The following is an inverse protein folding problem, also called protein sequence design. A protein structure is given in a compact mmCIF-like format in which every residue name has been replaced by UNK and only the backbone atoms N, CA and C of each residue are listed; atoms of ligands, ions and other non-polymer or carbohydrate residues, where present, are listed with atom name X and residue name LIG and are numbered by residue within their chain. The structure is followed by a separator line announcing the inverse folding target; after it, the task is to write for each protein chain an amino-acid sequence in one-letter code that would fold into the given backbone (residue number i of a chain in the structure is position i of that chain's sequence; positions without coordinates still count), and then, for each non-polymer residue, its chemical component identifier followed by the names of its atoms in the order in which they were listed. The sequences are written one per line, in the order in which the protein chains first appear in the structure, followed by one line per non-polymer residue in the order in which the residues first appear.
data_IF_438357431916
#
_entry.id   IF_438357431916
#
_cell.length_a   1.000
_cell.length_b   1.000
_cell.length_c   1.000
_cell.angle_alpha   90.00
_cell.angle_beta   90.00
_cell.angle_gamma   90.00
#
_symmetry.space_group_name_H-M   'P 1'
#
loop_
_entity.id
_entity.type
_entity.pdbx_description
1 polymer ?
#
# COMPACT_ATOMS: atom_id res chain seq x y z
N UNK A 1 12.41 37.03 1.22
CA UNK A 1 12.95 35.51 1.86
C UNK A 1 13.42 34.96 0.95
N UNK A 2 14.86 34.20 0.85
CA UNK A 2 15.50 33.57 0.50
C UNK A 2 14.63 32.21 -0.03
N UNK A 3 14.92 31.41 -0.92
CA UNK A 3 14.63 30.13 -0.77
C UNK A 3 15.78 29.21 0.09
N UNK A 4 15.20 28.60 1.12
CA UNK A 4 15.44 27.44 1.98
C UNK A 4 15.83 26.42 1.05
N UNK A 5 17.45 26.03 1.08
CA UNK A 5 18.07 25.05 -0.14
C UNK A 5 17.09 23.84 0.57
N UNK A 6 16.55 23.30 -0.38
CA UNK A 6 15.91 21.83 0.32
C UNK A 6 17.00 20.82 0.07
N UNK A 7 17.09 20.75 2.01
CA UNK A 7 18.14 19.43 2.19
C UNK A 7 16.90 18.51 1.70
N UNK A 8 17.90 16.92 1.06
CA UNK A 8 17.01 15.82 0.94
C UNK A 8 16.97 15.29 2.41
N UNK A 9 15.65 14.49 2.24
CA UNK A 9 15.29 14.30 3.55
C UNK A 9 16.27 12.41 3.32
N UNK A 10 17.33 12.74 4.42
CA UNK A 10 18.06 11.65 4.85
C UNK A 10 17.30 10.08 4.37
N UNK A 11 17.57 9.51 3.60
CA UNK A 11 16.82 8.36 2.78
C UNK A 11 16.93 7.22 4.03
N UNK A 12 15.88 6.38 3.86
CA UNK A 12 15.75 5.35 5.45
C UNK A 12 17.34 4.68 4.68
N UNK A 13 17.91 4.35 5.98
CA UNK A 13 19.55 4.06 5.90
C UNK A 13 19.20 2.55 5.06
N UNK A 14 17.79 1.80 4.65
CA UNK A 14 18.10 1.06 3.97
C UNK A 14 18.17 1.19 2.82
N UNK A 15 18.93 0.72 1.73
CA UNK A 15 18.85 1.00 -0.06
C UNK A 15 17.88 -0.31 -0.47
N UNK A 16 17.50 0.37 -1.81
CA UNK A 16 16.86 -0.35 -2.61
C UNK A 16 17.76 -2.17 -3.00
N UNK A 17 19.07 -1.73 -2.85
CA UNK A 17 19.74 -3.47 -3.09
C UNK A 17 20.25 -4.29 -1.38
N UNK A 18 19.73 -3.66 -0.63
CA UNK A 18 19.64 -4.41 0.42
C UNK A 18 19.73 -6.05 0.32
N UNK A 19 20.56 -6.58 0.60
CA UNK A 19 19.97 -8.58 0.97
C UNK A 19 19.41 -8.42 2.07
N UNK A 20 18.33 -8.91 1.52
CA UNK A 20 16.81 -9.49 2.57
C UNK A 20 16.69 -10.66 3.04
N UNK A 21 16.88 -11.51 4.12
CA UNK A 21 16.48 -12.54 4.38
C UNK A 21 15.23 -12.54 4.06
N UNK A 22 15.22 -14.18 3.39
CA UNK A 22 13.53 -14.87 3.09
C UNK A 22 13.58 -16.34 3.82
N UNK A 23 12.14 -16.89 4.23
CA UNK A 23 11.89 -18.26 4.39
C UNK A 23 11.23 -18.78 3.80
N UNK A 24 10.84 -19.82 3.69
CA UNK A 24 9.59 -21.06 3.47
C UNK A 24 9.23 -21.68 4.17
N UNK A 25 7.80 -21.22 4.23
CA UNK A 25 6.72 -21.82 5.47
C UNK A 25 5.78 -22.55 4.50
N UNK A 26 5.51 -23.83 5.53
CA UNK A 26 4.26 -24.85 4.69
C UNK A 26 4.65 -25.84 4.09
N UNK A 27 3.97 -26.79 3.76
CA UNK A 27 4.11 -27.59 2.90
C UNK A 27 2.81 -27.94 2.00
N UNK A 28 2.36 -27.80 0.77
CA UNK A 28 0.98 -27.65 -0.38
C UNK A 28 0.93 -29.28 -0.14
N UNK A 29 1.42 -30.29 -0.29
CA UNK A 29 1.25 -31.55 -0.44
C UNK A 29 1.33 -31.14 -1.85
N UNK A 30 1.42 -30.20 -2.84
CA UNK A 30 1.38 -30.30 -4.17
C UNK A 30 2.59 -30.37 -5.06
N UNK A 31 3.05 -31.23 -6.04
CA UNK A 31 4.44 -31.14 -6.61
C UNK A 31 4.95 -30.05 -7.13
N UNK A 32 3.84 -29.41 -8.35
CA UNK A 32 4.16 -28.30 -8.64
C UNK A 32 4.52 -27.10 -7.83
N UNK A 33 3.78 -26.80 -6.81
CA UNK A 33 3.86 -25.48 -5.74
C UNK A 33 5.05 -25.61 -5.06
N UNK A 34 5.60 -27.19 -4.76
CA UNK A 34 7.11 -27.24 -4.21
C UNK A 34 8.24 -26.96 -5.26
N UNK A 35 8.27 -27.23 -6.75
CA UNK A 35 8.83 -26.77 -7.56
C UNK A 35 8.86 -25.58 -7.99
N UNK A 36 7.75 -24.74 -7.91
CA UNK A 36 7.69 -23.24 -7.95
C UNK A 36 8.77 -22.57 -7.12
N UNK A 37 7.98 -23.33 -5.68
CA UNK A 37 8.91 -22.47 -4.51
C UNK A 37 10.38 -22.49 -4.69
N UNK A 38 10.73 -23.94 -5.38
CA UNK A 38 12.44 -24.11 -5.78
C UNK A 38 12.96 -23.66 -6.36
N UNK A 39 12.39 -22.64 -7.79
CA UNK A 39 12.92 -22.07 -8.70
C UNK A 39 12.81 -20.80 -8.38
N UNK A 40 11.99 -20.00 -7.48
CA UNK A 40 11.48 -18.93 -6.69
C UNK A 40 13.02 -18.38 -6.10
N UNK A 41 13.39 -19.64 -5.24
CA UNK A 41 14.14 -19.62 -3.79
C UNK A 41 16.07 -19.53 -4.77
N UNK A 42 16.04 -19.86 -5.71
CA UNK A 42 16.95 -20.02 -7.06
C UNK A 42 17.14 -18.81 -7.29
N UNK A 43 16.08 -17.86 -7.53
CA UNK A 43 15.91 -17.09 -8.77
C UNK A 43 16.26 -15.52 -7.34
N UNK A 44 15.63 -15.98 -5.91
CA UNK A 44 15.70 -15.07 -4.89
C UNK A 44 17.92 -15.33 -4.68
N UNK A 45 17.71 -16.60 -4.50
CA UNK A 45 19.32 -16.83 -4.08
C UNK A 45 20.34 -15.60 -5.03
N UNK A 46 20.25 -15.56 -6.08
CA UNK A 46 20.86 -15.26 -7.50
C UNK A 46 20.84 -13.46 -7.63
N UNK A 47 19.77 -12.89 -7.00
CA UNK A 47 19.57 -11.46 -6.56
C UNK A 47 20.25 -11.56 -5.15
N UNK A 48 21.52 -12.20 -4.86
CA UNK A 48 21.71 -11.72 -3.66
C UNK A 48 20.96 -12.12 -1.93
N UNK A 49 20.06 -12.52 -2.15
CA UNK A 49 18.75 -12.59 -1.00
C UNK A 49 19.09 -14.29 -0.06
N UNK A 50 18.90 -14.40 1.19
CA UNK A 50 19.69 -15.41 1.84
C UNK A 50 18.61 -16.03 2.16
N UNK A 51 18.31 -16.99 1.67
CA UNK A 51 17.35 -18.24 2.16
C UNK A 51 17.60 -18.69 3.81
N UNK A 52 16.66 -18.41 4.75
CA UNK A 52 16.46 -18.57 6.44
C UNK A 52 15.99 -20.33 6.04
N UNK A 53 15.86 -21.58 6.58
CA UNK A 53 15.26 -21.94 6.95
C UNK A 53 13.87 -22.13 7.83
N UNK A 54 12.94 -22.43 7.81
CA UNK A 54 12.00 -22.22 9.07
C UNK A 54 12.83 -23.08 10.11
N UNK A 55 12.32 -22.87 11.38
CA UNK A 55 12.21 -23.87 12.06
C UNK A 55 11.04 -24.67 12.44
N UNK A 56 10.93 -25.74 12.73
CA UNK A 56 9.92 -26.90 12.90
C UNK A 56 9.03 -26.56 14.02
N UNK A 57 9.21 -25.08 14.70
CA UNK A 57 8.32 -24.78 15.67
C UNK A 57 7.44 -23.56 14.46
N UNK A 58 6.14 -23.55 14.52
CA UNK A 58 5.42 -22.95 13.61
C UNK A 58 4.93 -21.29 13.79
N UNK A 59 6.10 -21.10 14.47
CA UNK A 59 6.53 -19.49 14.88
C UNK A 59 7.75 -18.56 14.21
N UNK A 60 7.06 -18.13 12.90
CA UNK A 60 7.94 -17.47 12.01
C UNK A 60 8.32 -16.44 13.05
N UNK A 61 7.39 -15.89 13.95
CA UNK A 61 7.82 -14.63 15.14
C UNK A 61 9.14 -15.50 16.00
N UNK A 62 9.43 -16.87 16.38
CA UNK A 62 10.77 -16.76 17.02
C UNK A 62 11.51 -16.49 15.77
N UNK A 63 11.75 -16.08 14.77
CA UNK A 63 12.88 -16.07 13.95
C UNK A 63 13.21 -14.18 14.17
N UNK A 64 12.44 -13.43 14.35
CA UNK A 64 12.32 -11.75 14.26
C UNK A 64 13.31 -11.48 15.77
N UNK A 65 13.16 -12.20 16.71
CA UNK A 65 13.55 -11.72 17.80
C UNK A 65 14.48 -12.89 18.39
N UNK A 66 15.90 -12.92 17.60
CA UNK A 66 17.01 -13.55 18.54
C UNK A 66 17.94 -11.96 18.50
N UNK A 67 18.29 -11.29 19.28
CA UNK A 67 19.41 -10.02 18.70
C UNK A 67 20.75 -10.65 19.37
N UNK A 68 21.04 -12.06 19.46
CA UNK A 68 22.45 -12.41 20.28
C UNK A 68 23.18 -13.49 18.57
N UNK A 69 23.10 -12.91 17.43
CA UNK A 69 23.97 -13.60 16.41
C UNK A 69 24.81 -12.47 15.39
N UNK A 70 26.11 -12.42 15.39
CA UNK A 70 26.11 -11.27 14.27
C UNK A 70 25.36 -11.11 13.13
N UNK A 71 24.65 -9.47 13.29
CA UNK A 71 24.33 -8.83 11.74
C UNK A 71 23.69 -9.48 10.54
N UNK A 72 22.53 -11.04 11.01
CA UNK A 72 21.92 -11.30 10.01
C UNK A 72 20.58 -10.51 9.47
N UNK A 73 20.53 -10.01 8.26
CA UNK A 73 19.35 -9.20 7.96
C UNK A 73 18.18 -9.38 8.40
N UNK A 74 16.67 -9.03 9.02
CA UNK A 74 15.72 -10.25 9.18
C UNK A 74 15.00 -10.46 8.43
N UNK A 75 14.36 -10.93 8.45
CA UNK A 75 13.50 -11.51 7.54
C UNK A 75 12.60 -10.93 7.53
N UNK A 76 12.37 -11.00 5.82
CA UNK A 76 11.49 -9.61 5.08
C UNK A 76 10.47 -10.18 4.09
N UNK A 77 10.51 -11.70 4.16
CA UNK A 77 9.90 -12.54 2.91
C UNK A 77 9.48 -13.99 3.91
N UNK A 78 7.97 -14.22 3.84
CA UNK A 78 8.03 -15.48 3.74
C UNK A 78 7.08 -16.16 2.49
N UNK A 79 7.88 -16.79 2.23
CA UNK A 79 7.39 -17.78 0.92
C UNK A 79 6.20 -18.97 1.49
N UNK A 80 4.87 -18.62 1.86
CA UNK A 80 3.77 -19.50 2.54
C UNK A 80 3.14 -20.67 1.41
N UNK A 81 3.69 -21.96 1.72
CA UNK A 81 3.34 -23.06 0.35
C UNK A 81 1.54 -23.55 1.24
N UNK A 82 1.02 -23.29 -0.01
CA UNK A 82 -0.41 -23.90 0.78
C UNK A 82 -1.37 -24.45 -0.51
N UNK A 83 -2.28 -25.54 0.11
CA UNK A 83 -3.00 -26.00 -0.35
C UNK A 83 -4.33 -25.20 -0.70
N UNK A 84 -4.78 -25.58 -2.06
CA UNK A 84 -5.57 -23.85 -2.32
C UNK A 84 -6.99 -24.24 -0.92
N UNK A 85 -7.58 -25.42 -0.99
CA UNK A 85 -8.39 -26.37 0.18
C UNK A 85 -8.17 -25.81 1.58
N UNK A 86 -7.05 -25.98 1.72
CA UNK A 86 -6.60 -25.82 3.36
C UNK A 86 -5.68 -24.52 3.65
N UNK A 87 -5.81 -23.41 3.29
CA UNK A 87 -5.17 -22.46 3.38
C UNK A 87 -4.41 -22.05 4.94
N UNK A 88 -3.19 -22.09 5.02
CA UNK A 88 -2.82 -21.83 6.43
C UNK A 88 -2.64 -20.43 6.38
N UNK A 89 -2.73 -20.07 8.02
CA UNK A 89 -2.17 -18.82 8.32
C UNK A 89 -0.88 -18.87 8.84
N UNK A 90 -0.33 -17.70 8.46
CA UNK A 90 0.95 -16.80 8.95
C UNK A 90 0.93 -15.86 9.98
N UNK A 91 0.90 -15.94 11.12
CA UNK A 91 1.34 -15.12 12.05
C UNK A 91 2.12 -14.54 11.88
N UNK A 92 2.75 -12.99 11.74
CA UNK A 92 3.82 -11.98 12.33
C UNK A 92 3.60 -11.12 12.85
N UNK A 93 4.45 -11.54 14.04
CA UNK A 93 4.66 -10.06 14.94
C UNK A 93 4.84 -8.24 14.54
N UNK A 94 6.02 -8.53 13.14
CA UNK A 94 6.51 -7.34 12.92
C UNK A 94 5.82 -6.62 11.46
N UNK A 95 5.23 -5.61 11.41
CA UNK A 95 4.81 -5.04 10.16
C UNK A 95 5.68 -5.04 8.82
N UNK A 96 7.06 -5.01 9.30
CA UNK A 96 7.93 -5.35 7.98
C UNK A 96 8.65 -6.71 7.09
N UNK A 97 7.44 -7.69 7.75
CA UNK A 97 7.52 -9.02 7.24
C UNK A 97 6.43 -8.81 6.60
N UNK A 98 6.44 -9.40 4.73
CA UNK A 98 5.74 -9.46 3.82
C UNK A 98 5.21 -11.34 3.80
N UNK A 99 4.32 -11.89 3.26
CA UNK A 99 3.64 -12.52 3.20
C UNK A 99 3.02 -13.14 1.54
N UNK A 100 4.08 -13.82 1.20
CA UNK A 100 3.70 -14.35 -0.37
C UNK A 100 3.13 -15.66 0.07
N UNK A 101 1.76 -15.71 -0.30
CA UNK A 101 1.11 -17.35 -0.72
C UNK A 101 1.13 -17.57 -1.44
N UNK A 102 1.86 -19.01 -2.19
CA UNK A 102 1.70 -19.70 -3.25
C UNK A 102 0.66 -21.16 -3.22
N UNK A 103 0.18 -21.15 -4.34
CA UNK A 103 -1.16 -21.93 -4.55
C UNK A 103 -0.98 -22.16 -6.21
N UNK A 104 -1.42 -23.58 -6.43
CA UNK A 104 -1.99 -24.03 -7.37
C UNK A 104 -3.62 -24.61 -7.70
N UNK A 105 -4.21 -23.29 -8.56
CA UNK A 105 -5.65 -23.60 -9.06
C UNK A 105 -5.48 -24.76 -10.07
N UNK A 106 -6.93 -24.91 -10.79
CA UNK A 106 -7.57 -25.39 -11.43
C UNK A 106 -7.23 -24.71 -12.75
N UNK A 107 -7.10 -25.57 -14.15
CA UNK A 107 -7.28 -24.58 -15.31
C UNK A 107 -8.42 -24.11 -16.11
N UNK A 108 -8.96 -23.09 -14.88
CA UNK A 108 -10.34 -22.43 -15.16
C UNK A 108 -9.93 -20.95 -15.09
N UNK A 109 -10.30 -20.10 -15.77
CA UNK A 109 -9.61 -18.62 -16.23
C UNK A 109 -10.70 -17.78 -15.27
N UNK A 110 -11.88 -18.44 -15.38
CA UNK A 110 -12.92 -17.65 -15.26
C UNK A 110 -13.46 -17.05 -13.23
N UNK A 111 -12.78 -18.04 -12.65
CA UNK A 111 -12.82 -17.60 -11.21
C UNK A 111 -11.44 -17.48 -10.60
N UNK A 112 -10.45 -17.45 -10.89
CA UNK A 112 -9.15 -16.49 -10.53
C UNK A 112 -9.75 -15.86 -9.13
N UNK A 113 -9.92 -14.82 -9.42
CA UNK A 113 -9.96 -13.93 -8.26
C UNK A 113 -11.23 -14.39 -7.16
N UNK A 114 -12.31 -15.60 -7.63
CA UNK A 114 -13.15 -15.83 -6.53
C UNK A 114 -12.60 -17.32 -5.55
N UNK A 115 -11.58 -17.69 -6.32
CA UNK A 115 -10.58 -18.74 -5.83
C UNK A 115 -9.37 -18.29 -5.21
N UNK A 116 -8.89 -17.29 -5.28
CA UNK A 116 -7.22 -16.18 -4.71
C UNK A 116 -7.71 -15.65 -4.02
N UNK A 117 -8.68 -14.45 -4.57
CA UNK A 117 -9.07 -13.22 -3.40
C UNK A 117 -9.37 -13.77 -1.79
N UNK A 118 -10.39 -14.79 -1.42
CA UNK A 118 -10.22 -15.29 0.25
C UNK A 118 -9.18 -15.71 0.52
N UNK A 119 -7.95 -16.44 -0.15
CA UNK A 119 -6.62 -16.61 0.20
C UNK A 119 -6.27 -15.20 0.94
N UNK A 120 -6.09 -14.45 0.57
CA UNK A 120 -5.34 -13.36 0.88
C UNK A 120 -5.74 -13.52 2.81
N UNK A 121 -6.82 -13.53 2.87
CA UNK A 121 -7.65 -13.26 4.54
C UNK A 121 -7.14 -14.56 5.45
N UNK A 122 -7.62 -15.74 4.62
CA UNK A 122 -7.97 -16.77 5.24
C UNK A 122 -5.81 -17.17 5.69
N UNK A 123 -5.05 -16.89 4.86
CA UNK A 123 -3.70 -17.29 4.90
C UNK A 123 -2.81 -16.39 5.31
N UNK A 124 -3.71 -14.79 5.84
CA UNK A 124 -3.28 -13.82 6.34
C UNK A 124 -1.94 -13.14 5.28
N UNK A 125 -1.86 -13.43 4.21
CA UNK A 125 -0.83 -12.97 3.39
C UNK A 125 -0.88 -11.57 2.71
N UNK A 126 0.00 -10.65 2.55
CA UNK A 126 0.23 -9.65 1.47
C UNK A 126 -0.26 -9.70 0.47
N UNK A 127 0.06 -10.80 0.04
CA UNK A 127 -0.01 -11.08 -1.69
C UNK A 127 -0.76 -12.77 -1.86
N UNK A 128 -1.15 -13.20 -2.88
CA UNK A 128 -1.51 -14.61 -3.07
C UNK A 128 -1.12 -14.43 -4.69
N UNK A 129 0.57 -15.67 -5.24
CA UNK A 129 0.23 -15.93 -5.97
C UNK A 129 -0.39 -16.85 -6.84
N UNK A 130 -1.50 -16.94 -6.91
CA UNK A 130 -1.89 -18.49 -8.00
C UNK A 130 -1.64 -18.96 -9.21
N UNK A 131 -1.06 -19.74 -8.81
CA UNK A 131 -0.92 -20.66 -10.28
C UNK A 131 -1.88 -20.74 -11.55
N UNK A 132 -1.39 -21.24 -12.29
CA UNK A 132 -2.47 -22.14 -13.42
C UNK A 132 -2.20 -22.12 -14.59
N UNK A 133 -2.37 -23.21 -15.60
CA UNK A 133 -2.35 -23.03 -17.09
C UNK A 133 -3.94 -22.76 -17.73
N UNK A 134 -3.45 -21.84 -18.30
CA UNK A 134 -4.44 -21.12 -19.60
C UNK A 134 -4.07 -21.53 -21.16
N UNK A 135 -4.86 -22.02 -21.71
CA UNK A 135 -4.83 -22.85 -22.82
C UNK A 135 -3.31 -23.18 -22.89
N UNK A 136 -2.74 -24.39 -21.98
CA UNK A 136 -1.66 -24.69 -21.94
C UNK A 136 -0.33 -23.93 -21.46
N UNK A 137 -0.58 -22.98 -21.52
CA UNK A 137 0.51 -21.66 -20.82
C UNK A 137 0.56 -21.34 -19.79
N UNK A 138 1.56 -21.56 -18.81
CA UNK A 138 1.82 -21.09 -17.22
C UNK A 138 2.11 -19.85 -17.07
N UNK A 139 0.61 -19.36 -16.31
CA UNK A 139 0.21 -18.29 -15.52
C UNK A 139 0.36 -18.52 -13.68
N UNK A 140 1.10 -17.24 -13.64
CA UNK A 140 0.97 -16.45 -12.20
C UNK A 140 0.19 -15.33 -11.58
N UNK A 141 -1.05 -15.92 -11.60
CA UNK A 141 -1.79 -14.34 -11.36
C UNK A 141 -1.44 -13.81 -9.96
N UNK A 142 -0.86 -12.74 -9.27
CA UNK A 142 -0.92 -11.91 -8.48
C UNK A 142 -1.82 -10.90 -7.84
N UNK A 143 -2.49 -11.43 -6.03
CA UNK A 143 -3.96 -11.11 -6.09
C UNK A 143 -3.08 -10.46 -4.50
N UNK A 144 -3.66 -9.02 -4.93
CA UNK A 144 -3.48 -8.40 -3.57
C UNK A 144 -4.59 -7.71 -3.05
N UNK A 145 -4.65 -6.98 -1.98
CA UNK A 145 -6.04 -6.43 -1.53
C UNK A 145 -6.30 -5.04 -1.37
N UNK A 146 -5.84 -4.16 -2.03
CA UNK A 146 -5.48 -3.15 -2.43
C UNK A 146 -5.27 -2.88 -4.32
N UNK A 147 -4.48 -3.37 -4.77
CA UNK A 147 -4.11 -3.45 -6.20
C UNK A 147 -5.63 -4.38 -7.14
N UNK A 148 -5.72 -5.11 -6.63
CA UNK A 148 -6.87 -6.45 -7.39
C UNK A 148 -5.68 -7.52 -7.81
N UNK A 149 -5.69 -7.38 -9.06
CA UNK A 149 -5.20 -8.63 -9.89
C UNK A 149 -3.91 -8.63 -11.34
N UNK A 150 -2.58 -8.83 -11.48
CA UNK A 150 -1.94 -8.30 -12.41
C UNK A 150 -1.32 -10.07 -12.32
N UNK A 151 -1.19 -10.19 -13.96
CA UNK A 151 -0.92 -11.50 -14.35
C UNK A 151 0.66 -11.93 -15.05
N UNK A 152 1.47 -12.84 -14.70
CA UNK A 152 2.76 -12.84 -15.68
C UNK A 152 2.47 -14.16 -16.12
N UNK A 153 3.24 -14.40 -17.79
CA UNK A 153 3.06 -15.54 -18.34
C UNK A 153 4.27 -16.14 -18.43
N UNK A 154 4.03 -17.34 -18.84
CA UNK A 154 5.71 -18.16 -18.92
C UNK A 154 5.43 -17.83 -20.70
N UNK A 155 6.48 -17.18 -21.06
CA UNK A 155 6.50 -16.64 -22.55
C UNK A 155 8.26 -16.79 -22.97
N UNK A 156 8.86 -17.68 -23.43
CA UNK A 156 10.22 -17.94 -22.68
C UNK A 156 10.88 -18.23 -22.23
N UNK A 157 11.94 -18.55 -21.93
CA UNK A 157 12.59 -19.39 -20.77
C UNK A 157 12.11 -19.53 -19.15
N UNK A 158 12.62 -20.79 -18.48
CA UNK A 158 11.93 -20.74 -17.19
C UNK A 158 12.62 -19.62 -16.46
N UNK A 159 13.81 -19.20 -17.18
CA UNK A 159 14.74 -18.41 -15.75
C UNK A 159 13.99 -17.12 -15.97
N UNK A 160 13.78 -16.52 -17.60
CA UNK A 160 13.06 -15.09 -17.56
C UNK A 160 11.78 -15.18 -16.87
N UNK A 161 10.93 -15.89 -17.43
CA UNK A 161 9.60 -16.28 -16.12
C UNK A 161 9.96 -15.93 -14.93
N UNK A 162 10.58 -16.31 -13.96
CA UNK A 162 11.00 -16.34 -12.39
C UNK A 162 11.33 -14.89 -12.21
N UNK A 163 12.34 -14.48 -13.44
CA UNK A 163 12.91 -13.25 -12.92
C UNK A 163 11.39 -12.11 -13.20
N UNK A 164 10.65 -11.80 -13.90
CA UNK A 164 9.25 -11.24 -14.20
C UNK A 164 8.59 -11.69 -12.70
N UNK A 165 8.80 -12.82 -11.96
CA UNK A 165 8.01 -12.65 -10.75
C UNK A 165 8.59 -12.02 -9.69
N UNK A 166 10.04 -12.22 -9.74
CA UNK A 166 10.86 -11.71 -8.58
C UNK A 166 10.58 -10.64 -8.53
N UNK A 167 10.66 -9.58 -9.93
CA UNK A 167 10.40 -8.01 -10.26
C UNK A 167 9.11 -8.02 -9.50
N UNK A 168 8.28 -8.53 -9.16
CA UNK A 168 6.70 -8.35 -8.58
C UNK A 168 6.69 -8.54 -6.77
N UNK A 169 7.57 -9.78 -6.61
CA UNK A 169 7.96 -9.79 -5.22
C UNK A 169 8.46 -8.78 -4.67
N UNK A 170 9.94 -8.29 -5.27
CA UNK A 170 11.18 -7.17 -4.39
C UNK A 170 10.49 -5.93 -4.54
N UNK A 171 9.07 -5.14 -4.82
CA UNK A 171 9.25 -3.86 -4.17
C UNK A 171 7.93 -3.92 -3.35
N UNK A 172 7.09 -5.36 -3.29
CA UNK A 172 6.63 -5.97 -1.71
C UNK A 172 7.90 -6.10 -0.60
N UNK A 173 9.01 -6.97 -0.62
CA UNK A 173 9.59 -7.32 0.10
C UNK A 173 10.47 -6.15 0.44
N UNK A 174 11.33 -5.09 -0.08
CA UNK A 174 12.02 -4.36 -0.05
C UNK A 174 11.76 -2.83 0.55
N UNK A 175 10.06 -2.56 0.73
CA UNK A 175 10.00 -1.31 0.56
C UNK A 175 10.29 -0.52 2.02
N UNK A 176 9.62 0.21 2.43
CA UNK A 176 9.81 1.01 4.02
C UNK A 176 8.67 1.49 4.17
N UNK A 177 7.89 0.66 4.88
CA UNK A 177 6.79 1.05 5.58
C UNK A 177 6.65 1.82 6.40
N UNK A 178 6.16 3.31 6.14
CA UNK A 178 5.45 4.70 7.14
C UNK A 178 4.26 4.48 7.58
N UNK A 179 4.18 3.54 8.21
CA UNK A 179 2.46 3.30 8.76
C UNK A 179 2.50 3.70 10.30
N UNK A 180 3.40 4.10 10.63
CA UNK A 180 3.61 4.02 12.21
C UNK A 180 3.06 5.71 12.58
N UNK A 181 2.45 5.87 13.75
CA UNK A 181 2.02 6.91 14.11
C UNK A 181 2.35 7.68 15.65
N UNK A 182 3.16 9.02 15.98
CA UNK A 182 3.61 9.36 17.15
C UNK A 182 2.12 10.29 17.26
N UNK A 183 1.74 10.59 18.44
CA UNK A 183 0.16 11.50 18.90
C UNK A 183 0.65 12.08 19.69
N UNK A 184 0.42 13.74 19.65
CA UNK A 184 0.62 14.49 20.54
C UNK A 184 -0.48 15.55 21.09
N UNK A 185 -0.33 15.14 22.38
CA UNK A 185 -2.00 15.84 22.46
C UNK A 185 -2.00 17.29 22.97
N UNK A 186 -1.67 18.28 21.99
CA UNK A 186 -1.25 19.31 22.15
C UNK A 186 -1.93 20.16 20.89
N UNK A 187 -3.16 19.80 19.94
CA UNK A 187 -3.76 20.65 19.40
C UNK A 187 -4.59 21.73 19.56
N UNK A 188 -4.01 22.98 19.13
CA UNK A 188 -4.52 24.47 19.89
C UNK A 188 -6.30 24.08 19.97
N UNK A 189 -6.60 25.01 21.07
CA UNK A 189 -8.26 24.84 21.54
C UNK A 189 -9.00 25.22 19.96
N UNK A 190 -8.25 26.62 19.12
CA UNK A 190 -9.45 27.12 18.09
C UNK A 190 -9.10 25.91 17.31
N UNK A 191 -8.14 24.70 17.13
CA UNK A 191 -8.62 24.09 16.04
C UNK A 191 -9.07 22.54 16.55
N UNK A 192 -9.38 22.17 17.47
CA UNK A 192 -10.10 21.20 17.87
C UNK A 192 -11.43 20.35 17.61
N UNK A 193 -12.03 22.00 16.96
CA UNK A 193 -13.26 21.90 16.38
C UNK A 193 -12.88 21.49 14.75
N UNK A 194 -12.05 21.72 14.18
CA UNK A 194 -11.59 21.78 12.84
C UNK A 194 -11.62 22.99 12.21
N UNK A 195 -11.39 23.55 11.01
CA UNK A 195 -11.13 24.73 10.38
C UNK A 195 -11.58 25.03 8.90
N UNK A 196 -11.74 25.44 8.01
CA UNK A 196 -12.04 25.95 6.92
C UNK A 196 -11.64 24.52 5.53
N UNK A 197 -10.22 24.01 6.05
CA UNK A 197 -9.25 23.02 5.15
C UNK A 197 -10.20 21.72 6.09
N UNK A 198 -10.48 21.33 6.94
CA UNK A 198 -10.91 19.92 7.63
C UNK A 198 -12.83 20.21 7.05
N UNK A 199 -13.26 21.37 7.34
CA UNK A 199 -14.73 21.19 6.19
C UNK A 199 -14.68 20.40 4.66
N UNK A 200 -13.67 21.37 4.13
CA UNK A 200 -13.19 21.01 2.76
C UNK A 200 -13.28 19.21 2.41
N UNK A 201 -12.50 19.16 3.22
CA UNK A 201 -12.13 17.73 3.44
C UNK A 201 -12.94 16.46 3.76
N UNK A 202 -14.06 17.01 4.29
CA UNK A 202 -15.33 16.37 4.61
C UNK A 202 -16.33 16.72 3.82
N UNK A 203 -16.46 17.60 2.98
CA UNK A 203 -17.26 17.93 1.99
C UNK A 203 -16.75 16.59 0.87
N UNK A 204 -15.36 17.04 0.40
CA UNK A 204 -14.50 16.06 -0.46
C UNK A 204 -15.23 14.48 -0.37
N UNK A 205 -15.38 13.94 1.07
CA UNK A 205 -15.73 12.87 1.00
C UNK A 205 -16.73 12.38 0.58
N UNK A 206 -17.51 13.48 0.95
CA UNK A 206 -19.23 13.32 0.58
C UNK A 206 -19.05 13.05 -1.23
N UNK A 207 -18.25 14.30 -2.00
CA UNK A 207 -18.67 14.41 -3.44
C UNK A 207 -18.03 12.85 -3.83
N UNK A 208 -16.95 12.20 -3.41
CA UNK A 208 -16.34 10.70 -3.82
C UNK A 208 -17.21 9.88 -3.11
N UNK A 209 -18.38 9.78 -2.55
CA UNK A 209 -19.14 8.74 -2.22
C UNK A 209 -20.26 8.91 -3.34
N UNK A 210 -20.63 10.39 -3.66
CA UNK A 210 -21.40 10.38 -4.70
C UNK A 210 -21.26 9.97 -5.86
N UNK A 211 -19.64 10.75 -6.19
CA UNK A 211 -19.06 9.79 -7.66
C UNK A 211 -18.99 8.08 -7.73
N UNK A 212 -19.21 7.58 -6.37
CA UNK A 212 -18.91 6.22 -6.64
C UNK A 212 -17.43 5.78 -6.56
N UNK A 213 -16.89 6.61 -5.94
CA UNK A 213 -15.50 6.39 -5.99
C UNK A 213 -14.47 5.76 -4.93
N UNK A 214 -15.36 5.99 -3.37
CA UNK A 214 -15.21 5.40 -2.02
C UNK A 214 -15.27 3.55 -2.19
N UNK A 215 -15.73 2.86 -3.13
CA UNK A 215 -15.34 1.50 -3.08
C UNK A 215 -14.55 1.29 -4.09
N UNK A 216 -13.60 -0.15 -3.39
CA UNK A 216 -12.78 -0.38 -4.26
C UNK A 216 -12.86 -0.70 -5.78
N UNK A 217 -12.11 -0.29 -6.32
CA UNK A 217 -12.39 -0.35 -8.17
C UNK A 217 -12.21 -1.66 -8.46
N UNK A 218 -12.33 -2.47 -7.40
CA UNK A 218 -13.22 -4.05 -7.95
C UNK A 218 -14.11 -4.69 -7.25
N UNK A 219 -15.21 -5.52 -7.50
CA UNK A 219 -16.16 -5.82 -6.72
C UNK A 219 -15.76 -7.18 -5.46
N UNK A 220 -15.02 -5.98 -4.65
CA UNK A 220 -14.56 -6.93 -3.28
C UNK A 220 -15.78 -8.13 -2.74
N UNK A 221 -17.35 -7.22 -2.88
CA UNK A 221 -17.98 -7.78 -2.18
C UNK A 221 -18.69 -9.49 -3.06
N UNK A 222 -18.43 -9.32 -4.51
CA UNK A 222 -18.81 -10.51 -4.92
C UNK A 222 -17.83 -11.56 -4.70
N UNK A 223 -16.29 -11.20 -4.38
CA UNK A 223 -15.19 -12.02 -4.24
C UNK A 223 -14.87 -12.37 -2.91
N UNK A 224 -15.74 -11.93 -1.62
CA UNK A 224 -15.22 -12.47 -0.11
C UNK A 224 -17.11 -12.86 -0.06
N UNK A 225 -17.02 -14.00 1.15
CA UNK A 225 -17.95 -14.27 1.62
C UNK A 225 -18.33 -13.02 2.75
N UNK A 226 -19.72 -13.11 3.51
CA UNK A 226 -19.63 -12.03 4.25
C UNK A 226 -18.60 -11.93 6.14
N UNK A 227 -18.20 -13.04 6.26
CA UNK A 227 -17.43 -13.94 6.85
C UNK A 227 -16.18 -13.42 6.27
N UNK A 228 -15.70 -13.74 5.93
CA UNK A 228 -14.41 -13.36 4.82
C UNK A 228 -14.13 -11.69 5.31
N UNK A 229 -15.25 -11.34 4.81
CA UNK A 229 -15.16 -9.53 4.69
C UNK A 229 -15.49 -8.98 6.43
N UNK A 230 -15.86 -9.35 6.99
CA UNK A 230 -15.79 -8.91 8.20
C UNK A 230 -14.52 -9.30 8.69
N UNK A 231 -13.59 -10.54 8.57
CA UNK A 231 -12.49 -10.75 8.62
C UNK A 231 -11.74 -9.71 8.62
N UNK A 232 -11.55 -9.44 7.20
CA UNK A 232 -10.57 -8.29 6.20
C UNK A 232 -10.83 -7.05 7.04
N UNK A 233 -12.32 -6.53 7.91
CA UNK A 233 -12.35 -5.01 7.91
C UNK A 233 -11.85 -5.16 9.79
N UNK A 234 -11.78 -6.23 10.15
CA UNK A 234 -11.13 -6.09 11.44
C UNK A 234 -9.50 -6.34 11.46
N UNK A 235 -8.94 -7.16 10.40
CA UNK A 235 -7.48 -7.43 10.78
C UNK A 235 -6.71 -5.74 9.81
N UNK A 236 -7.93 -5.43 9.12
CA UNK A 236 -6.81 -3.90 8.27
C UNK A 236 -7.53 -2.69 8.49
N UNK A 237 -8.21 -3.05 9.96
CA UNK A 237 -9.05 -1.99 11.07
C UNK A 237 -9.87 -0.82 9.50
N UNK A 238 -10.30 -1.69 8.21
CA UNK A 238 -11.40 -0.96 7.00
C UNK A 238 -12.76 -1.00 7.79
N UNK A 239 -12.80 -0.30 8.69
CA UNK A 239 -14.72 -0.08 8.93
C UNK A 239 -15.12 0.10 8.04
N UNK A 240 -15.38 0.47 6.66
CA UNK A 240 -15.94 0.91 5.70
C UNK A 240 -15.10 0.72 4.49
N UNK A 241 -15.95 0.39 3.30
CA UNK A 241 -15.14 0.40 2.21
C UNK A 241 -14.80 1.42 1.35
N UNK A 242 -13.97 2.54 1.94
CA UNK A 242 -13.47 3.73 1.45
C UNK A 242 -12.43 3.84 1.27
N UNK A 243 -12.15 3.82 0.13
CA UNK A 243 -10.31 3.94 -0.14
C UNK A 243 -10.10 5.08 -0.90
N UNK A 244 -8.99 5.44 -1.27
CA UNK A 244 -8.74 6.86 -1.47
C UNK A 244 -8.15 7.61 0.00
N UNK A 245 -7.83 8.84 0.13
CA UNK A 245 -7.43 9.80 1.01
C UNK A 245 -7.61 11.23 0.62
N UNK A 246 -7.54 12.08 1.63
CA UNK A 246 -8.13 13.32 0.96
C UNK A 246 -6.88 14.02 2.23
N UNK A 247 -6.11 15.11 1.82
CA UNK A 247 -5.57 16.33 2.70
C UNK A 247 -5.33 17.65 2.03
N UNK A 248 -5.58 18.58 3.08
CA UNK A 248 -5.63 19.77 2.46
C UNK A 248 -4.11 20.40 3.61
N UNK A 249 -3.33 21.95 3.26
CA UNK A 249 -2.54 22.30 3.83
C UNK A 249 -3.14 22.88 5.25
N UNK A 250 -2.56 23.08 6.39
CA UNK A 250 -3.24 23.58 7.22
C UNK A 250 -2.61 25.30 7.41
N UNK A 251 -4.07 26.21 7.42
CA UNK A 251 -3.67 27.37 7.30
C UNK A 251 -2.41 28.21 8.14
N UNK A 252 -2.83 27.63 9.35
CA UNK A 252 -1.89 28.28 10.68
C UNK A 252 -1.05 27.95 10.70
N UNK A 253 -0.26 26.68 9.83
CA UNK A 253 1.50 26.28 9.81
C UNK A 253 1.23 25.58 8.37
N UNK A 254 2.13 26.40 7.18
CA UNK A 254 2.41 25.91 5.97
C UNK A 254 3.12 24.40 6.13
N UNK A 255 3.78 23.95 6.88
CA UNK A 255 4.37 22.58 7.26
C UNK A 255 3.71 21.78 7.84
N UNK A 256 2.15 22.12 7.96
CA UNK A 256 1.52 20.93 8.51
C UNK A 256 0.38 20.83 7.83
N UNK A 257 -0.55 19.83 7.04
CA UNK A 257 -1.94 19.54 6.85
C UNK A 257 -2.66 18.38 7.35
N UNK A 258 -4.27 19.02 7.16
CA UNK A 258 -4.87 18.25 7.16
C UNK A 258 -4.80 16.67 6.32
N UNK A 259 -5.57 15.60 7.29
CA UNK A 259 -5.89 14.15 6.33
C UNK A 259 -6.77 13.58 6.66
N UNK A 260 -7.17 12.63 6.09
CA UNK A 260 -8.42 11.92 6.46
C UNK A 260 -7.92 10.52 7.33
N UNK A 261 -8.06 10.02 8.27
CA UNK A 261 -7.75 9.09 8.84
C UNK A 261 -7.89 7.42 7.81
N UNK A 262 -7.19 6.54 8.63
CA UNK A 262 -6.83 5.50 7.86
C UNK A 262 -8.26 4.75 8.58
N UNK A 263 -8.94 3.77 7.19
CA UNK A 263 -10.17 2.71 7.76
C UNK A 263 -11.51 3.88 8.60
N UNK A 264 -11.46 4.55 7.97
CA UNK A 264 -12.67 5.63 7.87
C UNK A 264 -13.57 5.54 6.76
N UNK A 265 -14.87 5.69 7.44
CA UNK A 265 -16.08 6.19 6.03
C UNK A 265 -15.53 7.69 5.65
N UNK A 266 -15.07 7.64 4.79
CA UNK A 266 -14.86 9.30 3.92
C UNK A 266 -16.03 9.79 4.00
N UNK A 267 -17.27 9.63 3.79
CA UNK A 267 -18.40 10.03 3.19
C UNK A 267 -18.97 10.31 5.09
N UNK A 268 -18.50 10.29 5.93
CA UNK A 268 -18.64 11.14 7.23
C UNK A 268 -17.72 11.13 8.22
N UNK A 269 -16.49 11.96 7.21
CA UNK A 269 -15.44 12.91 8.44
C UNK A 269 -16.20 13.50 9.11
N UNK A 270 -15.89 13.62 10.51
CA UNK A 270 -16.66 14.84 11.02
C UNK A 270 -15.24 14.70 12.19
N UNK A 271 -15.02 14.23 13.30
CA UNK A 271 -14.35 13.83 14.60
C UNK A 271 -12.79 14.53 14.47
N UNK A 272 -12.63 15.38 14.58
CA UNK A 272 -10.91 15.75 14.56
C UNK A 272 -9.94 15.08 15.49
N UNK A 273 -8.84 14.40 15.29
CA UNK A 273 -8.24 13.44 15.78
C UNK A 273 -8.34 11.70 15.71
N UNK A 274 -9.46 11.80 15.22
CA UNK A 274 -10.43 10.53 14.69
C UNK A 274 -10.47 10.32 13.46
N UNK A 275 -10.82 11.45 12.48
CA UNK A 275 -11.66 10.84 10.74
C UNK A 275 -10.50 11.62 10.19
N UNK A 276 -10.64 13.06 10.96
CA UNK A 276 -9.79 14.40 10.43
C UNK A 276 -7.87 14.38 11.17
N UNK A 277 -7.19 14.38 10.45
CA UNK A 277 -5.66 14.34 11.69
C UNK A 277 -4.68 15.85 10.97
N UNK A 278 -4.22 16.31 11.99
CA UNK A 278 -3.32 17.11 11.61
C UNK A 278 -2.05 16.48 11.70
N UNK A 279 -0.92 16.59 10.38
CA UNK A 279 0.04 15.65 10.56
C UNK A 279 0.85 16.95 10.61
N UNK A 280 1.62 16.72 11.60
CA UNK A 280 2.81 17.73 11.79
C UNK A 280 4.49 17.64 11.49
N UNK A 281 4.96 16.12 10.58
CA UNK A 281 5.76 15.43 10.45
C UNK A 281 6.16 14.40 10.31
N UNK A 282 7.69 14.01 10.11
CA UNK A 282 7.94 12.59 9.68
C UNK A 282 9.32 12.49 9.73
N UNK A 283 9.20 11.33 10.49
CA UNK A 283 10.57 10.75 11.19
C UNK A 283 11.57 9.73 10.58
N UNK A 284 12.25 9.82 9.43
CA UNK A 284 13.01 8.96 8.89
C UNK A 284 13.81 7.84 9.91
N UNK A 285 14.75 8.09 10.59
CA UNK A 285 14.97 7.27 11.46
C UNK A 285 13.89 5.85 12.22
N UNK A 286 12.92 6.29 12.33
CA UNK A 286 11.98 5.57 12.82
C UNK A 286 11.02 5.10 11.93
N UNK A 287 10.40 5.51 10.65
CA UNK A 287 9.76 5.19 9.68
C UNK A 287 8.00 5.43 9.92
N UNK A 288 8.02 6.70 10.68
CA UNK A 288 6.78 7.50 11.49
C UNK A 288 5.94 8.93 11.27
N UNK A 289 4.46 9.14 11.44
CA UNK A 289 4.04 9.92 10.83
C UNK A 289 3.94 10.90 12.59
N UNK A 290 4.29 12.26 12.63
CA UNK A 290 3.99 13.00 13.68
C UNK A 290 2.98 13.61 13.44
N UNK A 291 2.12 13.50 14.35
CA UNK A 291 0.49 14.03 14.03
C UNK A 291 0.19 14.80 15.67
N UNK A 292 -0.85 15.83 15.62
CA UNK A 292 -0.85 16.69 16.43
C UNK A 292 -3.04 16.31 16.25
N UNK A 293 -2.94 16.33 17.60
CA UNK A 293 -4.66 15.77 18.46
C UNK A 293 -5.24 16.40 19.91
N UNK A 294 -6.61 16.57 19.50
CA UNK A 294 -7.01 16.76 20.79
C UNK A 294 -6.68 16.41 21.81
N UNK A 295 -6.52 16.80 22.95
CA UNK A 295 -6.55 16.38 24.17
C UNK A 295 -8.11 15.57 24.44
N UNK A 296 -7.46 14.18 24.98
CA UNK A 296 -8.68 13.72 25.23
C UNK A 296 -9.63 12.52 24.50
N UNK A 297 -9.19 13.19 23.32
CA UNK A 297 -9.89 12.20 21.83
C UNK A 297 -8.75 10.95 21.79
N UNK A 298 -9.01 9.74 21.68
CA UNK A 298 -8.34 8.45 21.19
C UNK A 298 -8.42 8.34 20.26
N UNK A 299 -7.00 8.81 19.11
CA UNK A 299 -6.68 9.01 17.89
C UNK A 299 -6.78 6.91 17.12
N UNK A 300 -7.33 7.70 15.61
CA UNK A 300 -6.81 6.77 15.19
C UNK A 300 -5.79 7.13 13.80
N UNK A 301 -5.35 6.42 13.49
CA UNK A 301 -3.95 6.10 12.44
C UNK A 301 -4.28 7.21 11.13
N UNK A 302 -3.38 8.14 10.80
CA UNK A 302 -3.90 9.11 9.62
C UNK A 302 -3.85 7.73 8.21
N UNK A 303 -4.16 8.17 7.45
CA UNK A 303 -3.94 7.17 5.82
C UNK A 303 -2.82 6.97 5.83
N UNK A 304 -2.18 5.98 5.57
CA UNK A 304 -1.08 5.13 5.42
C UNK A 304 -0.38 6.00 4.24
N UNK A 305 -0.76 6.27 3.08
CA UNK A 305 -0.31 7.41 2.09
C UNK A 305 0.24 8.82 2.63
N UNK A 306 0.02 9.08 4.08
CA UNK A 306 0.71 10.18 4.86
C UNK A 306 2.07 10.89 4.23
N UNK A 307 2.89 9.77 4.34
CA UNK A 307 4.43 10.18 3.76
C UNK A 307 4.55 10.72 2.11
N UNK A 308 3.21 9.88 1.34
CA UNK A 308 3.45 10.56 -0.10
C UNK A 308 2.80 12.26 -0.23
N UNK A 309 2.20 12.15 0.69
CA UNK A 309 1.29 13.41 0.65
C UNK A 309 2.59 14.47 1.54
N UNK A 310 3.26 14.23 2.38
CA UNK A 310 4.34 14.68 3.35
C UNK A 310 5.70 15.17 2.68
N UNK A 311 5.45 14.27 1.54
CA UNK A 311 6.83 15.08 0.54
C UNK A 311 6.46 15.69 -0.59
N UNK A 312 4.86 15.55 -0.88
CA UNK A 312 4.46 16.62 -2.32
C UNK A 312 4.28 17.94 -1.49
N UNK A 313 3.81 18.14 -0.64
CA UNK A 313 3.34 19.66 0.24
C UNK A 313 4.98 19.95 0.59
N UNK A 314 6.09 19.59 1.14
CA UNK A 314 6.97 19.92 1.64
C UNK A 314 7.80 20.23 0.28
N UNK A 315 7.70 19.59 -0.78
CA UNK A 315 8.66 19.86 -2.20
C UNK A 315 7.95 21.63 -2.43
N UNK A 316 6.28 21.36 -2.46
CA UNK A 316 5.88 21.97 -3.60
C UNK A 316 4.66 23.00 -3.20
N UNK A 317 5.80 24.62 -2.26
CA UNK A 317 4.78 25.08 -0.95
C UNK A 317 3.40 25.80 -1.83
N UNK A 318 3.14 25.61 -3.60
CA UNK A 318 1.95 25.98 -3.94
C UNK A 318 1.02 24.94 -3.71
N UNK A 319 0.96 23.79 -3.80
CA UNK A 319 0.26 22.85 -3.43
C UNK A 319 -0.08 22.87 -1.71
N UNK A 320 -1.55 22.92 -2.33
CA UNK A 320 -2.87 23.47 -0.77
C UNK A 320 -4.01 22.03 -0.66
N UNK A 321 -3.69 21.47 -1.52
CA UNK A 321 -4.41 20.30 -1.73
C UNK A 321 -4.22 18.99 -2.36
N UNK A 322 -4.21 17.60 -2.01
CA UNK A 322 -3.97 16.58 -2.94
C UNK A 322 -5.41 15.70 -2.28
N UNK A 323 -5.65 15.04 -3.44
CA UNK A 323 -6.85 13.52 -3.60
C UNK A 323 -5.68 12.43 -4.31
N UNK A 324 -6.06 11.46 -3.62
CA UNK A 324 -5.94 10.19 -3.72
C UNK A 324 -7.11 9.17 -4.34
N UNK A 325 -7.26 8.57 -5.19
CA UNK A 325 -8.80 7.90 -5.68
C UNK A 325 -8.01 6.60 -5.83
N UNK A 326 -8.77 5.63 -6.16
CA UNK A 326 -8.84 4.06 -7.16
C UNK A 326 -9.63 4.31 -7.83
N UNK A 327 -9.13 5.06 -8.77
CA UNK A 327 -9.55 5.48 -10.27
C UNK A 327 -8.54 5.58 -11.15
N UNK A 328 -8.79 6.03 -12.47
CA UNK A 328 -7.87 6.21 -13.39
C UNK A 328 -7.81 7.52 -14.35
N UNK A 329 -7.46 8.65 -14.72
CA UNK A 329 -7.22 8.90 -15.63
C UNK A 329 -7.79 8.69 -17.33
N UNK A 330 -8.71 9.38 -17.98
CA UNK A 330 -9.23 9.82 -19.19
C UNK A 330 -7.98 9.37 -19.51
N UNK A 331 -7.10 10.88 -19.82
CA UNK A 331 -5.92 10.84 -20.92
C UNK A 331 -4.96 10.23 -20.38
N UNK A 332 -3.68 10.32 -21.32
CA UNK A 332 -2.37 9.86 -20.83
C UNK A 332 -1.78 10.72 -19.98
N UNK A 333 -1.25 10.13 -18.64
CA UNK A 333 -0.49 10.63 -17.77
C UNK A 333 0.45 10.20 -17.21
N UNK A 334 1.26 10.45 -16.75
CA UNK A 334 2.79 9.82 -16.11
C UNK A 334 2.57 9.11 -14.87
N UNK A 335 2.42 8.15 -14.39
CA UNK A 335 2.56 6.98 -13.93
C UNK A 335 3.40 6.09 -13.80
N UNK A 336 3.90 5.94 -12.17
CA UNK A 336 5.03 5.21 -10.96
C UNK A 336 5.38 3.74 -12.53
N UNK A 337 6.55 3.60 -12.37
CA UNK A 337 6.94 1.92 -13.10
C UNK A 337 7.12 0.88 -12.23
N UNK A 338 6.88 0.89 -11.06
CA UNK A 338 7.18 0.04 -10.24
C UNK A 338 5.86 -0.01 -9.04
N UNK A 339 5.15 -1.13 -8.84
CA UNK A 339 4.03 -1.54 -8.27
C UNK A 339 4.84 -1.42 -6.52
N UNK A 340 4.89 -0.32 -5.79
CA UNK A 340 5.17 -0.13 -4.50
C UNK A 340 3.68 -0.57 -3.84
N UNK A 341 4.13 -0.99 -2.54
CA UNK A 341 2.78 -0.94 -1.59
C UNK A 341 2.25 0.04 -1.35
N UNK A 342 1.21 0.48 -1.15
CA UNK A 342 0.37 1.60 -0.15
C UNK A 342 1.76 2.37 0.76
N UNK A 343 1.90 3.52 1.14
CA UNK A 343 2.33 3.97 2.56
C UNK A 343 3.81 3.49 2.70
N UNK A 344 4.29 3.10 1.57
CA UNK A 344 5.87 2.94 1.34
C UNK A 344 7.12 4.64 1.25
N UNK A 345 8.03 4.46 1.62
CA UNK A 345 8.88 5.56 1.34
C UNK A 345 9.21 5.99 -0.51
N UNK A 346 9.25 4.45 -0.55
CA UNK A 346 9.32 4.24 -1.84
C UNK A 346 8.95 4.74 -3.09
N UNK A 347 7.34 4.56 -2.65
CA UNK A 347 6.08 4.85 -3.38
C UNK A 347 5.91 6.53 -3.56
N UNK A 348 6.13 6.70 -2.11
CA UNK A 348 5.64 8.37 -1.93
C UNK A 348 7.36 9.12 -2.80
N UNK A 349 8.45 8.84 -2.52
CA UNK A 349 9.62 9.41 -3.45
C UNK A 349 9.27 9.14 -5.00
N UNK A 350 8.92 8.28 -5.65
CA UNK A 350 8.80 8.41 -6.97
C UNK A 350 7.23 9.18 -7.53
N UNK A 351 6.85 9.08 -6.49
CA UNK A 351 5.22 10.03 -6.93
C UNK A 351 5.83 12.00 -6.74
N UNK A 352 6.49 11.74 -5.46
CA UNK A 352 6.96 13.49 -5.73
C UNK A 352 8.01 13.79 -6.77
N UNK A 353 8.71 12.87 -7.04
CA UNK A 353 9.49 13.05 -8.05
C UNK A 353 8.34 13.02 -9.80
N UNK A 354 7.50 12.19 -9.62
CA UNK A 354 6.85 12.43 -11.07
C UNK A 354 5.67 13.82 -10.88
N UNK A 355 5.72 14.32 -9.54
CA UNK A 355 5.21 15.80 -9.15
C UNK A 355 6.11 16.62 -9.66
N UNK A 356 7.12 16.71 -9.60
CA UNK A 356 8.27 17.62 -9.86
C UNK A 356 8.59 17.68 -10.95
N UNK A 357 8.25 16.76 -12.00
CA UNK A 357 8.61 16.63 -13.28
C UNK A 357 7.30 17.29 -13.76
N UNK A 358 6.06 17.54 -13.55
CA UNK A 358 5.23 17.66 -13.96
C UNK A 358 5.11 19.30 -14.51
N UNK A 359 4.57 19.56 -15.54
CA UNK A 359 4.50 20.85 -16.06
C UNK A 359 4.27 21.96 -15.48
N UNK A 360 3.32 21.63 -14.12
CA UNK A 360 2.97 22.55 -13.20
C UNK A 360 2.89 21.49 -12.07
N UNK A 361 3.70 21.43 -10.98
CA UNK A 361 2.87 20.42 -9.87
C UNK A 361 2.24 20.88 -9.04
N UNK A 362 1.78 21.98 -9.04
CA UNK A 362 0.48 22.33 -8.51
C UNK A 362 -0.97 21.86 -8.88
N UNK A 363 -0.93 21.17 -9.95
CA UNK A 363 -1.86 20.66 -10.72
C UNK A 363 -1.33 19.53 -11.39
N UNK A 364 -0.88 18.58 -10.86
CA UNK A 364 -0.27 16.91 -11.67
C UNK A 364 -1.58 16.75 -11.33
N UNK A 365 -1.53 15.36 -12.13
CA UNK A 365 -1.86 14.18 -11.30
C UNK A 365 -1.17 13.08 -11.96
N UNK A 366 -1.27 12.19 -11.10
CA UNK A 366 -0.11 11.23 -11.88
C UNK A 366 -0.25 9.60 -11.22
N UNK A 367 -0.87 9.08 -11.93
CA UNK A 367 -0.82 7.37 -12.04
C UNK A 367 -0.15 6.82 -11.24
N UNK A 368 -0.63 6.24 -10.22
CA UNK A 368 0.02 4.82 -9.48
C UNK A 368 0.19 3.61 -9.87
N UNK A 369 1.06 3.43 -10.24
CA UNK A 369 0.80 1.51 -11.08
C UNK A 369 -0.24 0.57 -10.33
N UNK A 370 -1.32 -0.04 -11.23
CA UNK A 370 -2.19 -1.06 -10.77
C UNK A 370 -2.69 -0.03 -9.12
N UNK A 371 -3.22 0.65 -8.91
CA UNK A 371 -3.33 1.55 -7.45
C UNK A 371 -4.78 2.20 -7.83
N UNK A 372 -4.02 3.46 -8.50
CA UNK A 372 -4.77 4.91 -8.48
C UNK A 372 -4.13 5.97 -8.79
N UNK A 373 -4.52 7.40 -8.67
CA UNK A 373 -4.22 8.17 -9.10
C UNK A 373 -3.92 9.41 -7.27
N UNK A 374 -3.43 10.34 -7.67
CA UNK A 374 -2.71 11.45 -6.78
C UNK A 374 -3.03 12.53 -7.85
N UNK A 375 -3.66 13.16 -6.56
CA UNK A 375 -3.78 14.89 -7.78
C UNK A 375 -4.09 15.79 -6.85
N UNK A 376 -2.67 16.27 -7.36
CA UNK A 376 -2.28 17.99 -6.15
C UNK A 376 -3.35 19.26 -7.32
N UNK A 377 -3.44 19.67 -6.03
CA UNK A 377 -4.23 21.22 -6.60
C UNK A 377 -3.69 22.61 -5.59
N UNK A 378 -3.95 23.50 -6.06
CA UNK A 378 -4.70 24.62 -4.97
C UNK A 378 -5.72 24.94 -4.09
N UNK A 379 -6.81 23.67 -4.14
CA UNK A 379 -7.61 23.61 -2.94
C UNK A 379 -8.24 22.36 -3.36
N UNK A 380 -8.98 21.70 -2.81
CA UNK A 380 -9.36 20.64 -3.24
C UNK A 380 -10.83 20.91 -3.94
N UNK A 381 -11.56 22.26 -3.74
CA UNK A 381 -12.46 22.70 -4.85
C UNK A 381 -11.59 22.38 -6.53
N UNK A 382 -10.68 22.91 -6.30
CA UNK A 382 -10.24 23.24 -7.85
C UNK A 382 -9.67 22.06 -8.53
N UNK A 383 -9.30 20.75 -7.31
CA UNK A 383 -9.15 19.14 -8.18
C UNK A 383 -10.41 18.72 -8.10
N UNK A 384 -11.53 18.70 -7.48
CA UNK A 384 -12.77 18.23 -7.82
C UNK A 384 -13.61 19.49 -9.19
N UNK A 385 -13.81 20.34 -9.57
CA UNK A 385 -13.79 20.85 -10.91
C UNK A 385 -12.97 20.57 -12.17
N UNK A 386 -11.74 19.75 -11.75
CA UNK A 386 -10.96 18.70 -12.73
C UNK A 386 -11.17 17.62 -13.20
N UNK A 387 -11.44 17.02 -11.95
CA UNK A 387 -11.89 15.44 -12.08
C UNK A 387 -13.09 15.22 -12.65
N UNK A 388 -14.00 16.24 -12.99
CA UNK A 388 -15.38 15.99 -13.61
C UNK A 388 -15.29 15.46 -14.72
N UNK A 389 -15.83 14.42 -15.10
CA UNK A 389 -16.06 14.44 -16.49
C UNK A 389 -14.48 13.46 -17.20
N UNK A 390 -13.57 13.42 -16.13
CA UNK A 390 -12.29 13.27 -16.59
C UNK A 390 -12.12 11.51 -16.24
N UNK A 391 -12.53 11.35 -14.56
CA UNK A 391 -12.00 9.75 -14.13
C UNK A 391 -13.00 8.62 -14.94
N UNK A 392 -12.09 7.54 -14.98
CA UNK A 392 -12.42 6.40 -15.16
C UNK A 392 -12.43 5.27 -13.97
N UNK A 393 -13.85 4.55 -13.54
CA UNK A 393 -13.92 4.06 -12.26
C UNK A 393 -13.03 2.66 -12.29
N UNK A 394 -11.77 2.88 -12.96
CA UNK A 394 -11.49 1.65 -12.77
C UNK A 394 -10.07 2.00 -13.35
N UNK A 395 -9.09 0.87 -12.56
CA UNK A 395 -7.38 1.49 -12.67
C UNK A 395 -7.07 -0.03 -13.29
N UNK A 396 -5.84 0.23 -14.59
CA UNK A 396 -5.42 -0.38 -15.26
C UNK A 396 -4.46 -1.06 -14.51
N UNK A 397 -4.33 -2.88 -14.73
CA UNK A 397 -3.55 -3.67 -14.20
C UNK A 397 -3.01 -4.45 -15.54
N UNK A 398 -1.60 -4.09 -15.07
CA UNK A 398 -0.34 -4.65 -15.61
C UNK A 398 0.96 -5.22 -15.32
#
# INVERSE_FOLDING_TARGET
MSPETWTPLLEPTIGFNERLSFTTAGDAGNPFVAWYAARLQETLARQGHVHRPSSPAHDVDALAVREDAEAQPPIRLVLNLCDIDRPRPVHRRGQGTFVATIVAGADDERAIMKAAYPLLVRSLSNMVIYNTRVNGVLESHFITIEQGHYVVRHTGSEQDFFERIFERIQPLACSHLVINNEFSADLPDEFQQGDEQTRQISWAGQQLDTMGLLPAAFPIHELLSERDLKHVKRLYGIGGLSYGNLSARALHNASSFWMSASGVDKSQLRTIGRDILLVTGYEPERLLMRLSVPPGVEPRRVSVDAIEHFLIYREHPKVDAIVHIHAWWRDPIASTEVNYPCGTYELATEVAELVRQAPDPSRAVIGLKNHGLTITGHSIREIFDRIDGMIIPHVPMA
#
